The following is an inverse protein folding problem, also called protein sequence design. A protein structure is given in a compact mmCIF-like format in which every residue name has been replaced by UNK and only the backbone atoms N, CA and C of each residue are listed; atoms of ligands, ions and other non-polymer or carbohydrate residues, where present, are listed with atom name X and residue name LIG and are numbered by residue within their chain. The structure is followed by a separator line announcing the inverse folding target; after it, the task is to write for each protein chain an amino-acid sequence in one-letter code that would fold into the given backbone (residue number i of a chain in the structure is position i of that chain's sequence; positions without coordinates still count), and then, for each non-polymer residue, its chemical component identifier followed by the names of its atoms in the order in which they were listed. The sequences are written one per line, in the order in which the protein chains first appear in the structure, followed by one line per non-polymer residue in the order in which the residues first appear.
data_IF_093097755175
#
_entry.id   IF_093097755175
#
_cell.length_a   1.000
_cell.length_b   1.000
_cell.length_c   1.000
_cell.angle_alpha   90.00
_cell.angle_beta   90.00
_cell.angle_gamma   90.00
#
_symmetry.space_group_name_H-M   'P 1'
#
loop_
_entity.id
_entity.type
_entity.pdbx_description
1 polymer ?
#
# COMPACT_ATOMS: atom_id res chain seq x y z
N UNK A 1 -15.38 15.00 -12.43
CA UNK A 1 -14.26 15.02 -13.26
C UNK A 1 -14.41 13.93 -14.34
N UNK A 2 -13.97 14.92 -15.33
CA UNK A 2 -14.27 13.67 -16.45
C UNK A 2 -12.98 12.54 -16.66
N UNK A 3 -13.54 11.73 -17.35
CA UNK A 3 -12.47 10.80 -17.63
C UNK A 3 -11.14 11.14 -18.29
N UNK A 4 -11.10 12.09 -19.08
CA UNK A 4 -9.47 12.41 -19.51
C UNK A 4 -8.60 13.12 -18.04
N UNK A 5 -10.03 14.24 -17.62
CA UNK A 5 -9.25 14.88 -16.40
C UNK A 5 -8.88 13.97 -15.33
N UNK A 6 -9.41 12.46 -15.15
CA UNK A 6 -9.22 11.70 -14.54
C UNK A 6 -7.54 11.02 -14.65
N UNK A 7 -7.66 10.98 -15.56
CA UNK A 7 -6.15 10.06 -16.37
C UNK A 7 -4.72 11.31 -16.16
N UNK A 8 -5.15 12.60 -16.38
CA UNK A 8 -4.26 13.95 -16.35
C UNK A 8 -4.27 13.53 -14.58
N UNK A 9 -5.06 13.77 -14.04
CA UNK A 9 -4.57 13.76 -12.09
C UNK A 9 -4.11 12.98 -12.04
N UNK A 10 -3.84 11.43 -12.15
CA UNK A 10 -3.52 10.50 -11.62
C UNK A 10 -1.97 10.63 -12.33
N UNK A 11 -1.96 10.41 -13.60
CA UNK A 11 -0.67 10.55 -13.96
C UNK A 11 0.63 11.64 -13.34
N UNK A 12 -0.27 12.98 -13.13
CA UNK A 12 0.37 14.37 -12.39
C UNK A 12 0.80 13.76 -11.43
N UNK A 13 -0.11 13.09 -10.37
CA UNK A 13 0.08 12.71 -9.24
C UNK A 13 1.59 11.18 -8.89
N UNK A 14 1.62 11.08 -9.80
CA UNK A 14 2.22 9.47 -10.22
C UNK A 14 3.58 9.82 -9.85
N UNK A 15 3.63 11.12 -10.87
CA UNK A 15 4.91 11.46 -11.13
C UNK A 15 5.47 11.72 -9.68
N UNK A 16 4.70 12.20 -8.64
CA UNK A 16 5.55 12.93 -7.19
C UNK A 16 5.75 11.60 -6.54
N UNK A 17 5.21 10.15 -6.79
CA UNK A 17 5.61 9.11 -5.74
C UNK A 17 6.97 8.74 -5.52
N UNK A 18 7.70 8.03 -4.63
CA UNK A 18 8.44 7.65 -4.64
C UNK A 18 8.46 6.26 -5.30
N UNK A 19 9.83 6.13 -5.90
CA UNK A 19 10.08 4.85 -6.83
C UNK A 19 9.31 3.60 -5.98
N UNK A 20 9.71 3.28 -4.59
CA UNK A 20 9.61 2.59 -3.82
C UNK A 20 8.01 2.22 -3.71
N UNK A 21 7.00 3.49 -3.79
CA UNK A 21 5.58 3.43 -3.45
C UNK A 21 5.27 2.80 -4.62
N UNK A 22 5.74 3.13 -5.84
CA UNK A 22 5.19 2.77 -7.62
C UNK A 22 5.93 1.01 -7.50
N UNK A 23 6.64 0.77 -7.35
CA UNK A 23 7.20 -0.64 -6.70
C UNK A 23 5.65 -1.42 -6.23
N UNK A 24 6.06 -1.02 -4.73
CA UNK A 24 4.84 -1.64 -3.98
C UNK A 24 3.43 -1.82 -4.67
N UNK A 25 3.11 -0.58 -5.60
CA UNK A 25 1.97 -0.74 -5.88
C UNK A 25 1.67 -1.55 -7.49
N UNK A 26 3.09 -2.03 -8.10
CA UNK A 26 3.14 -2.77 -9.31
C UNK A 26 3.08 -4.33 -8.63
N UNK A 27 3.96 -4.48 -7.69
CA UNK A 27 4.30 -5.85 -7.58
C UNK A 27 3.72 -6.73 -6.41
N UNK A 28 3.14 -5.31 -5.33
CA UNK A 28 2.44 -5.59 -3.90
C UNK A 28 3.55 -5.77 -2.98
N UNK A 29 2.67 -5.19 -1.83
CA UNK A 29 3.74 -4.94 -0.59
C UNK A 29 4.54 -6.15 -0.04
N UNK A 30 5.80 -6.30 0.27
CA UNK A 30 6.33 -7.31 0.82
C UNK A 30 6.59 -7.00 1.81
N UNK A 31 5.72 -8.08 2.74
CA UNK A 31 5.92 -7.72 4.48
C UNK A 31 6.59 -8.72 4.98
N UNK A 32 7.18 -7.93 5.65
CA UNK A 32 8.32 -8.58 6.95
C UNK A 32 7.51 -8.81 8.17
N UNK A 33 6.85 -9.71 8.74
CA UNK A 33 6.19 -10.10 9.78
C UNK A 33 7.03 -9.77 10.78
N UNK A 34 6.70 -9.49 11.80
CA UNK A 34 7.45 -9.12 13.04
C UNK A 34 7.33 -10.71 13.87
N UNK A 35 8.97 -10.99 14.49
CA UNK A 35 9.07 -12.18 14.95
C UNK A 35 8.44 -12.87 16.20
N UNK A 36 7.21 -11.99 16.48
CA UNK A 36 7.27 -12.10 18.09
C UNK A 36 5.35 -11.37 18.00
N UNK A 37 4.39 -12.04 18.57
CA UNK A 37 3.29 -11.20 18.37
C UNK A 37 3.10 -10.37 20.07
N UNK A 38 2.58 -9.33 20.06
CA UNK A 38 2.57 -8.95 21.25
C UNK A 38 0.96 -8.68 21.85
N UNK A 39 0.83 -9.16 22.86
CA UNK A 39 -0.30 -9.57 23.64
C UNK A 39 -0.94 -8.40 24.19
N UNK A 40 -2.26 -8.32 23.84
CA UNK A 40 -3.41 -7.35 23.90
C UNK A 40 -3.85 -7.21 24.85
N UNK A 41 -4.24 -8.36 25.22
CA UNK A 41 -5.18 -8.60 26.64
C UNK A 41 -4.93 -10.23 26.28
N UNK A 42 -6.03 -11.01 27.46
CA UNK A 42 -5.53 -12.19 27.59
C UNK A 42 -6.16 -13.40 26.77
N UNK A 43 -6.54 -12.97 26.14
CA UNK A 43 -7.27 -13.69 24.45
C UNK A 43 -6.68 -13.43 23.43
N UNK A 44 -6.15 -11.99 23.31
CA UNK A 44 -6.01 -11.34 22.04
C UNK A 44 -4.56 -10.97 21.70
N UNK A 45 -3.83 -11.94 20.60
CA UNK A 45 -2.72 -11.20 19.99
C UNK A 45 -2.49 -10.24 19.19
N UNK A 46 -1.63 -9.29 18.73
CA UNK A 46 -1.14 -8.29 17.84
C UNK A 46 -0.21 -9.14 16.97
N UNK A 47 -0.24 -9.31 15.41
CA UNK A 47 0.85 -9.49 14.54
C UNK A 47 1.20 -7.91 13.61
N UNK A 48 2.24 -7.52 14.14
CA UNK A 48 2.31 -6.10 13.33
C UNK A 48 3.26 -6.71 12.09
N UNK A 49 3.27 -5.92 10.73
CA UNK A 49 4.06 -6.02 9.84
C UNK A 49 4.73 -4.89 9.10
N UNK A 50 6.08 -4.45 8.78
CA UNK A 50 6.46 -3.00 7.28
C UNK A 50 6.31 -3.83 6.61
N UNK A 51 6.30 -3.06 5.54
CA UNK A 51 6.75 -3.44 4.17
C UNK A 51 8.22 -3.42 3.78
N UNK A 52 8.75 -4.06 3.42
CA UNK A 52 10.21 -3.83 3.37
C UNK A 52 11.33 -3.30 2.41
N UNK A 53 9.65 -2.70 1.54
CA UNK A 53 10.02 -1.57 -0.14
C UNK A 53 9.99 -0.29 0.63
N UNK A 54 8.21 -0.39 1.21
CA UNK A 54 8.22 1.01 1.33
C UNK A 54 7.59 1.18 2.85
N UNK A 55 7.36 2.19 3.46
CA UNK A 55 7.36 2.59 5.16
C UNK A 55 5.54 2.03 4.79
N UNK A 56 4.95 1.47 4.33
CA UNK A 56 4.07 0.77 5.02
C UNK A 56 3.45 0.30 5.98
N UNK A 57 2.64 -0.61 6.86
CA UNK A 57 2.88 -0.54 8.30
C UNK A 57 1.38 -1.28 8.34
N UNK A 58 1.50 -2.88 8.06
CA UNK A 58 -0.39 -3.01 8.89
C UNK A 58 -0.15 -3.60 10.42
N UNK A 59 -0.89 -4.20 10.81
CA UNK A 59 -1.30 -5.24 11.83
C UNK A 59 -2.22 -5.70 11.79
N UNK A 60 -2.78 -6.99 12.42
CA UNK A 60 -3.33 -8.27 12.37
C UNK A 60 -3.57 -8.08 13.82
N UNK A 61 -4.92 -8.25 14.41
CA UNK A 61 -5.51 -8.58 15.88
C UNK A 61 -5.75 -10.28 15.29
N UNK A 62 -5.93 -11.29 16.20
CA UNK A 62 -6.24 -12.70 16.67
C UNK A 62 -6.45 -13.34 17.56
N UNK A 63 -7.27 -14.05 18.27
CA UNK A 63 -7.42 -14.78 19.25
C UNK A 63 -6.32 -15.78 19.22
N UNK A 64 -6.66 -16.43 20.53
CA UNK A 64 -5.51 -17.44 20.45
C UNK A 64 -5.34 -18.72 19.69
N UNK A 65 -6.66 -18.74 19.22
CA UNK A 65 -6.65 -19.70 18.22
C UNK A 65 -6.42 -19.23 16.80
N UNK A 66 -5.81 -18.21 16.61
CA UNK A 66 -5.70 -17.65 15.46
C UNK A 66 -6.99 -17.13 14.06
N UNK A 67 -7.71 -17.03 14.80
CA UNK A 67 -9.06 -15.78 14.19
C UNK A 67 -8.79 -14.53 14.04
N UNK A 68 -9.32 -14.16 13.11
CA UNK A 68 -8.89 -12.68 12.60
C UNK A 68 -10.20 -11.92 13.41
N UNK A 69 -9.46 -10.58 14.95
CA UNK A 69 -10.83 -9.75 15.53
C UNK A 69 -10.11 -9.15 14.34
N UNK A 70 -9.53 -8.31 14.13
CA UNK A 70 -9.33 -7.10 14.18
C UNK A 70 -8.06 -6.75 12.92
N UNK A 71 -8.12 -5.58 12.10
CA UNK A 71 -7.05 -5.54 11.52
C UNK A 71 -6.99 -3.70 11.45
N UNK A 72 -5.94 -3.23 10.77
CA UNK A 72 -5.33 -2.09 10.29
C UNK A 72 -4.20 -1.67 9.58
N UNK A 73 -3.55 -0.82 9.64
CA UNK A 73 -2.19 -0.36 9.37
C UNK A 73 -2.60 1.08 8.49
N UNK A 74 -1.28 1.20 8.47
CA UNK A 74 -0.71 3.01 7.59
C UNK A 74 -0.29 2.28 5.78
N UNK A 75 -0.51 3.40 5.06
CA UNK A 75 0.18 4.00 3.91
C UNK A 75 0.93 4.58 4.05
N UNK A 76 2.29 5.18 3.51
CA UNK A 76 2.48 6.23 3.33
C UNK A 76 1.54 7.30 3.19
N UNK A 77 2.14 8.61 3.63
CA UNK A 77 1.56 9.92 2.96
C UNK A 77 2.21 10.21 1.25
N UNK A 78 1.00 10.68 0.59
CA UNK A 78 1.48 10.75 -0.93
C UNK A 78 1.10 8.99 -1.91
N UNK A 79 1.01 7.75 -0.95
CA UNK A 79 0.83 6.34 -1.41
C UNK A 79 -0.73 6.60 -1.71
N UNK A 80 -2.01 7.46 -1.18
CA UNK A 80 -3.25 7.88 -1.42
C UNK A 80 -3.06 8.58 -2.53
N UNK A 81 -3.92 8.70 -3.55
CA UNK A 81 -3.73 9.89 -4.80
C UNK A 81 -4.73 10.63 -4.28
N UNK A 82 -4.77 11.97 -3.91
CA UNK A 82 -5.83 12.53 -3.41
C UNK A 82 -7.31 13.07 -4.60
N UNK A 83 -8.66 12.64 -3.72
CA UNK A 83 -9.01 12.92 -4.50
C UNK A 83 -9.96 11.65 -5.62
N UNK A 84 -8.87 10.87 -5.90
CA UNK A 84 -9.47 9.84 -6.42
C UNK A 84 -10.25 8.53 -6.10
N UNK A 85 -10.23 8.13 -5.13
CA UNK A 85 -11.04 7.63 -4.19
C UNK A 85 -10.27 6.03 -4.53
N UNK A 86 -11.97 5.00 -5.33
CA UNK A 86 -11.31 3.37 -5.02
C UNK A 86 -10.60 4.24 -6.76
N UNK A 87 -9.25 3.04 -6.95
CA UNK A 87 -8.64 2.76 -7.99
C UNK A 87 -9.55 2.14 -8.91
N UNK A 88 -9.85 2.65 -9.92
CA UNK A 88 -10.28 1.86 -11.56
C UNK A 88 -9.23 1.05 -11.96
N UNK A 89 -8.97 -0.33 -12.64
CA UNK A 89 -8.17 -0.97 -13.61
C UNK A 89 -6.94 -0.08 -14.46
N UNK A 90 -7.64 1.01 -15.35
CA UNK A 90 -7.06 2.27 -15.65
C UNK A 90 -6.02 2.56 -14.94
N UNK A 91 -6.48 3.12 -14.11
CA UNK A 91 -6.13 3.96 -13.07
C UNK A 91 -4.40 3.20 -12.30
N UNK A 92 -4.88 1.86 -12.39
CA UNK A 92 -3.62 1.37 -12.18
C UNK A 92 -2.74 0.81 -13.29
N UNK A 93 -3.36 0.63 -14.25
CA UNK A 93 -2.37 0.76 -15.36
C UNK A 93 -1.28 1.58 -15.87
N UNK A 94 -1.93 2.99 -15.45
CA UNK A 94 -1.62 4.26 -15.36
C UNK A 94 0.14 4.40 -14.50
N UNK A 95 -0.75 3.86 -13.26
CA UNK A 95 0.56 3.87 -11.91
C UNK A 95 1.95 3.10 -12.31
N UNK A 96 1.43 1.53 -13.06
CA UNK A 96 2.31 0.17 -13.42
C UNK A 96 3.02 0.97 -14.56
N UNK A 97 2.54 1.75 -15.54
CA UNK A 97 3.32 2.48 -16.64
C UNK A 97 4.28 3.49 -16.29
N UNK A 98 3.98 4.22 -15.40
CA UNK A 98 4.66 5.51 -14.60
C UNK A 98 5.96 4.42 -13.93
N UNK A 99 6.11 3.28 -13.20
CA UNK A 99 6.60 2.59 -12.94
C UNK A 99 7.71 1.90 -13.94
N UNK A 100 7.37 1.34 -14.79
CA UNK A 100 8.51 0.75 -15.89
C UNK A 100 8.55 1.97 -16.65
N UNK A 101 8.13 2.88 -16.86
CA UNK A 101 8.98 4.43 -17.55
C UNK A 101 9.95 4.66 -17.14
N UNK A 102 10.17 4.64 -15.21
CA UNK A 102 11.50 4.79 -14.66
C UNK A 102 12.25 3.55 -14.53
N UNK A 103 12.13 2.41 -14.82
CA UNK A 103 12.98 1.02 -14.55
C UNK A 103 13.61 1.04 -15.87
N UNK A 104 12.54 1.19 -17.00
CA UNK A 104 13.64 2.14 -18.65
C UNK A 104 15.05 2.80 -18.43
N UNK A 105 14.44 4.01 -17.97
CA UNK A 105 15.59 5.27 -17.99
C UNK A 105 16.56 5.04 -17.24
N UNK A 106 16.58 4.37 -16.39
CA UNK A 106 17.72 3.89 -15.43
C UNK A 106 18.15 2.79 -15.40
#
# INVERSE_FOLDING_TARGET
MNEDERIQSIQAQAQGLQDQDLECRFWGHSWLSGERPIVIDIDTLRYESSCQRCDAWRWVETDLLGAVLRRGGRTLEGYLLKGTGRLSTSDRDLLRGEYIRRTIRN
#
